data_IF_158257701697
#
_entry.id   IF_158257701697
#
_cell.length_a   1.000
_cell.length_b   1.000
_cell.length_c   1.000
_cell.angle_alpha   90.00
_cell.angle_beta   90.00
_cell.angle_gamma   90.00
#
_symmetry.space_group_name_H-M   'P 1'
#
loop_
_entity.id
_entity.type
_entity.pdbx_description
1 polymer ?
#
# COMPACT_ATOMS: atom_id res chain seq x y z
N UNK A 1 -44.90 28.09 8.36
CA UNK A 1 -43.34 27.22 8.94
C UNK A 1 -43.57 25.96 8.75
N UNK A 2 -42.48 25.90 7.80
CA UNK A 2 -41.57 24.11 7.60
C UNK A 2 -40.60 23.79 9.05
N UNK A 3 -40.60 23.02 9.36
CA UNK A 3 -39.30 22.44 10.17
C UNK A 3 -37.79 22.61 9.76
N UNK A 4 -37.03 23.04 10.69
CA UNK A 4 -35.81 23.05 10.62
C UNK A 4 -35.36 21.18 10.89
N UNK A 5 -34.79 21.06 9.49
CA UNK A 5 -33.91 19.82 9.48
C UNK A 5 -32.47 20.49 9.49
N UNK A 6 -32.09 19.44 10.62
CA UNK A 6 -30.60 19.71 11.43
C UNK A 6 -29.58 19.96 9.97
N UNK A 7 -28.51 20.60 10.18
CA UNK A 7 -27.60 20.79 9.33
C UNK A 7 -26.34 19.35 9.49
N UNK A 8 -26.50 18.75 8.26
CA UNK A 8 -25.38 17.76 8.15
C UNK A 8 -24.11 18.32 8.36
N UNK A 9 -24.07 17.59 9.96
CA UNK A 9 -23.24 17.85 10.96
C UNK A 9 -21.45 17.20 10.68
N UNK A 10 -21.30 16.77 9.56
CA UNK A 10 -20.15 15.96 8.99
C UNK A 10 -19.64 16.44 7.77
N UNK A 11 -19.29 18.02 7.19
CA UNK A 11 -18.85 18.25 6.94
C UNK A 11 -17.30 18.76 6.96
N UNK A 12 -16.36 17.62 6.93
CA UNK A 12 -14.90 17.69 7.12
C UNK A 12 -14.67 18.53 6.24
N UNK A 13 -13.96 19.71 6.70
CA UNK A 13 -13.34 20.72 5.36
C UNK A 13 -12.82 19.65 4.22
N UNK A 14 -13.65 19.67 3.27
CA UNK A 14 -12.79 19.01 2.04
C UNK A 14 -11.42 19.76 2.18
N UNK A 15 -10.51 18.61 2.03
CA UNK A 15 -9.17 19.26 1.90
C UNK A 15 -9.07 19.48 0.15
N UNK A 16 -8.47 21.38 0.20
CA UNK A 16 -8.48 21.70 -0.82
C UNK A 16 -7.55 20.95 -2.26
N UNK A 17 -8.60 20.23 -2.62
CA UNK A 17 -7.57 19.50 -3.58
C UNK A 17 -7.03 20.53 -4.55
N UNK A 18 -5.77 20.79 -4.77
CA UNK A 18 -4.94 21.49 -6.05
C UNK A 18 -4.73 20.36 -7.28
N UNK A 19 -4.94 20.27 -8.05
CA UNK A 19 -5.14 20.28 -9.56
C UNK A 19 -3.61 19.91 -9.58
N UNK A 20 -3.11 19.45 -9.80
CA UNK A 20 -1.59 19.06 -10.85
C UNK A 20 -1.87 19.17 -12.01
N UNK A 21 -1.16 20.26 -12.81
CA UNK A 21 -1.25 20.23 -14.55
C UNK A 21 -0.06 19.12 -14.84
N UNK A 22 -0.55 18.46 -16.11
CA UNK A 22 0.67 17.46 -16.46
C UNK A 22 0.93 18.73 -17.52
N UNK A 23 2.44 18.78 -17.37
CA UNK A 23 2.96 19.55 -18.13
C UNK A 23 4.22 18.64 -19.26
N UNK A 24 5.07 19.15 -19.83
CA UNK A 24 6.01 18.23 -20.55
C UNK A 24 7.05 17.54 -20.18
N UNK A 25 7.74 18.58 -19.20
CA UNK A 25 8.88 18.04 -18.70
C UNK A 25 8.37 16.74 -17.28
N UNK A 26 6.76 17.13 -16.88
CA UNK A 26 6.75 16.04 -16.08
C UNK A 26 5.90 14.90 -16.90
N UNK A 27 5.41 14.75 -17.80
CA UNK A 27 5.16 13.68 -18.89
C UNK A 27 6.55 13.09 -19.20
N UNK A 28 7.54 13.81 -19.67
CA UNK A 28 9.01 13.30 -19.98
C UNK A 28 9.31 12.09 -18.58
N UNK A 29 9.51 12.49 -17.96
CA UNK A 29 9.99 11.97 -16.48
C UNK A 29 9.08 10.78 -15.87
N UNK A 30 8.31 11.41 -16.35
CA UNK A 30 6.98 10.09 -15.49
C UNK A 30 5.88 9.93 -17.04
N UNK A 31 6.60 9.29 -18.33
CA UNK A 31 5.11 9.02 -18.99
C UNK A 31 4.35 8.31 -18.69
N UNK A 32 3.61 7.48 -17.66
CA UNK A 32 2.67 7.09 -17.30
C UNK A 32 1.89 7.68 -16.70
N UNK A 33 1.81 9.17 -16.09
CA UNK A 33 0.94 9.80 -15.28
C UNK A 33 -0.48 9.89 -15.66
N UNK A 34 -0.48 9.95 -17.42
CA UNK A 34 -1.49 10.31 -18.15
C UNK A 34 -2.68 8.97 -18.22
N UNK A 35 -1.76 7.61 -17.94
CA UNK A 35 -2.45 6.32 -17.89
C UNK A 35 -3.21 6.09 -16.89
N UNK A 36 -4.52 5.44 -17.61
CA UNK A 36 -5.30 4.66 -16.08
C UNK A 36 -4.66 3.71 -15.08
N UNK A 37 -4.42 4.24 -14.01
CA UNK A 37 -3.25 3.35 -13.15
C UNK A 37 -4.40 1.49 -12.79
N UNK A 38 -5.60 1.67 -12.65
CA UNK A 38 -6.54 0.44 -13.03
C UNK A 38 -6.49 -0.47 -14.28
N UNK A 39 -5.92 0.64 -15.53
CA UNK A 39 -6.28 -0.37 -17.00
C UNK A 39 -5.18 -0.51 -17.28
N UNK A 40 -3.78 0.14 -17.08
CA UNK A 40 -2.39 -0.34 -17.61
C UNK A 40 -1.57 -0.93 -16.05
N UNK A 41 -1.98 -2.25 -16.40
CA UNK A 41 -1.17 -3.58 -15.57
C UNK A 41 0.67 -3.33 -16.26
N UNK A 42 1.12 -3.37 -15.39
CA UNK A 42 2.85 -3.82 -15.61
C UNK A 42 2.48 -5.31 -16.51
N UNK A 43 3.43 -5.60 -17.34
CA UNK A 43 2.98 -6.78 -17.98
C UNK A 43 3.80 -8.15 -16.52
N UNK A 44 3.72 -8.50 -16.28
CA UNK A 44 3.88 -9.84 -15.67
C UNK A 44 5.38 -10.18 -15.42
N UNK A 45 6.18 -10.02 -17.13
CA UNK A 45 7.56 -9.97 -16.87
C UNK A 45 8.24 -8.90 -16.13
N UNK A 46 7.69 -7.84 -16.96
CA UNK A 46 8.23 -6.20 -16.81
C UNK A 46 8.03 -6.31 -15.47
N UNK A 47 6.87 -6.29 -14.29
CA UNK A 47 6.57 -6.21 -13.11
C UNK A 47 7.69 -7.12 -12.19
N UNK A 48 7.98 -8.41 -12.80
CA UNK A 48 9.45 -9.67 -12.31
C UNK A 48 10.44 -8.57 -12.51
N UNK A 49 10.78 -8.31 -13.35
CA UNK A 49 11.82 -7.91 -14.24
C UNK A 49 12.52 -6.55 -12.96
N UNK A 50 11.54 -5.40 -12.82
CA UNK A 50 11.76 -4.73 -11.75
C UNK A 50 12.05 -5.03 -10.21
N UNK A 51 11.48 -6.32 -10.21
CA UNK A 51 11.12 -6.99 -8.52
C UNK A 51 12.31 -7.94 -8.64
N UNK A 52 12.64 -8.12 -9.66
CA UNK A 52 14.41 -9.09 -9.48
C UNK A 52 15.69 -8.47 -9.80
N UNK A 53 15.50 -7.29 -10.20
CA UNK A 53 16.79 -6.78 -10.49
C UNK A 53 17.11 -6.36 -8.93
N UNK A 54 16.03 -5.57 -8.01
CA UNK A 54 16.51 -5.34 -6.88
C UNK A 54 16.52 -6.51 -5.72
N UNK A 55 17.57 -6.57 -5.13
CA UNK A 55 17.69 -7.56 -3.87
C UNK A 55 16.99 -7.65 -2.60
N UNK A 56 16.52 -8.74 -2.53
CA UNK A 56 15.41 -8.37 -1.21
C UNK A 56 16.06 -8.14 -0.21
N UNK A 57 15.41 -7.44 0.73
CA UNK A 57 15.76 -6.88 1.92
C UNK A 57 16.04 -8.18 2.95
N UNK A 58 16.63 -8.62 3.97
CA UNK A 58 17.15 -9.93 5.03
C UNK A 58 16.15 -9.40 5.97
N UNK A 59 15.83 -8.06 6.32
CA UNK A 59 14.99 -7.58 7.51
C UNK A 59 13.64 -7.84 7.53
N UNK A 60 13.11 -7.45 5.99
CA UNK A 60 11.57 -7.64 6.19
C UNK A 60 10.78 -8.98 6.17
N UNK A 61 10.31 -8.91 7.27
CA UNK A 61 9.76 -10.34 7.76
C UNK A 61 8.16 -10.21 7.35
N UNK A 62 7.98 -10.34 6.21
CA UNK A 62 6.38 -10.39 5.82
C UNK A 62 5.70 -11.87 6.63
N UNK A 63 5.11 -12.48 7.43
CA UNK A 63 4.49 -12.96 7.59
C UNK A 63 2.93 -12.64 7.91
N UNK A 64 2.43 -12.46 6.84
CA UNK A 64 1.09 -12.91 6.98
C UNK A 64 -0.32 -13.77 8.02
N UNK A 65 -0.76 -13.45 8.75
CA UNK A 65 -1.67 -14.63 9.72
C UNK A 65 -2.21 -15.44 8.74
N UNK A 66 -1.80 -16.93 9.30
CA UNK A 66 -2.58 -17.96 8.72
C UNK A 66 -3.92 -18.06 8.04
N UNK A 67 -4.26 -18.43 7.65
CA UNK A 67 -5.44 -19.01 6.96
C UNK A 67 -5.98 -20.23 7.41
N UNK A 68 -7.37 -19.64 8.26
CA UNK A 68 -8.02 -21.00 9.39
C UNK A 68 -8.64 -21.75 8.54
N UNK A 69 -8.37 -23.08 8.32
CA UNK A 69 -8.67 -24.43 7.64
C UNK A 69 -10.78 -24.75 7.62
N UNK A 70 -10.70 -24.04 9.19
CA UNK A 70 -12.13 -24.04 8.79
C UNK A 70 -13.22 -23.55 7.80
N UNK A 71 -12.46 -22.64 7.04
CA UNK A 71 -13.50 -22.13 6.69
C UNK A 71 -13.58 -22.56 5.29
N UNK A 72 -15.01 -21.84 4.76
CA UNK A 72 -15.33 -22.35 3.74
C UNK A 72 -14.45 -22.30 2.01
N UNK A 73 -14.68 -22.90 0.87
CA UNK A 73 -13.86 -23.00 0.05
C UNK A 73 -13.80 -21.51 -0.51
N UNK A 74 -15.21 -20.70 -0.62
CA UNK A 74 -15.14 -19.30 -1.03
C UNK A 74 -14.08 -18.70 -0.47
N UNK A 75 -14.61 -18.72 0.53
CA UNK A 75 -13.68 -17.81 2.21
C UNK A 75 -12.45 -18.48 1.61
N UNK A 76 -11.77 -19.13 1.78
CA UNK A 76 -10.71 -19.59 1.38
C UNK A 76 -9.99 -18.84 -0.23
N UNK A 77 -10.44 -19.00 -1.09
CA UNK A 77 -9.91 -18.21 -1.99
C UNK A 77 -10.38 -16.81 -2.03
N UNK A 78 -11.09 -15.98 -1.17
CA UNK A 78 -10.91 -14.88 -1.35
C UNK A 78 -9.85 -14.87 -0.42
N UNK A 79 -9.29 -14.88 0.93
CA UNK A 79 -8.33 -14.77 1.28
C UNK A 79 -7.02 -15.33 0.58
N UNK A 80 -6.57 -16.23 -0.36
CA UNK A 80 -5.51 -16.52 -1.05
C UNK A 80 -5.29 -15.16 -2.20
N UNK A 81 -6.50 -14.56 -2.42
CA UNK A 81 -6.57 -13.47 -3.07
C UNK A 81 -5.91 -11.99 -2.39
N UNK A 82 -6.13 -11.96 -1.11
CA UNK A 82 -6.24 -10.78 -0.19
C UNK A 82 -4.53 -11.21 0.22
N UNK A 83 -4.24 -11.93 0.33
CA UNK A 83 -2.54 -12.95 0.28
C UNK A 83 -1.51 -12.11 -0.33
N UNK A 84 -2.31 -12.73 -1.75
CA UNK A 84 -1.07 -12.57 -2.79
C UNK A 84 -1.16 -10.66 -3.27
N UNK A 85 -2.36 -9.83 -2.80
CA UNK A 85 -2.38 -8.71 -2.82
C UNK A 85 -1.11 -7.82 -1.96
N UNK A 86 -1.41 -8.72 -0.60
CA UNK A 86 -0.44 -8.21 0.36
C UNK A 86 1.27 -8.86 0.21
N UNK A 87 1.13 -9.79 -0.37
CA UNK A 87 2.57 -9.54 -0.62
C UNK A 87 3.37 -9.20 -1.73
N UNK A 88 2.38 -9.08 -2.88
CA UNK A 88 3.01 -8.10 -4.21
C UNK A 88 2.99 -6.47 -3.63
N UNK A 89 2.55 -5.87 -2.33
CA UNK A 89 3.08 -5.01 -2.03
C UNK A 89 3.97 -4.95 -1.18
N UNK A 90 4.42 -6.11 -0.20
CA UNK A 90 5.63 -6.21 0.44
C UNK A 90 7.01 -6.68 -0.78
N UNK A 91 6.97 -6.92 -2.25
CA UNK A 91 7.54 -6.64 -2.70
C UNK A 91 8.03 -5.87 -3.33
N UNK A 92 6.98 -4.83 -3.59
CA UNK A 92 6.68 -3.57 -4.32
C UNK A 92 8.04 -2.39 -3.32
N UNK A 93 8.17 -2.77 -2.23
CA UNK A 93 8.88 -2.18 -1.29
C UNK A 93 10.54 -1.96 -1.91
N UNK A 94 10.99 -3.52 -2.57
CA UNK A 94 12.22 -3.84 -2.92
C UNK A 94 12.99 -2.74 -3.77
N UNK A 95 12.30 -1.97 -4.77
CA UNK A 95 12.97 -1.04 -5.50
C UNK A 95 12.99 0.30 -4.72
N UNK A 96 12.31 0.32 -3.65
CA UNK A 96 12.39 1.59 -2.77
C UNK A 96 13.44 1.14 -2.04
N UNK A 97 13.55 0.21 -1.12
CA UNK A 97 14.75 -0.31 -0.18
C UNK A 97 16.32 -0.12 -1.04
N UNK A 98 16.15 -0.48 -2.33
CA UNK A 98 17.39 -0.77 -3.31
C UNK A 98 17.90 0.73 -3.53
N UNK A 99 16.74 1.76 -4.21
CA UNK A 99 17.07 3.17 -4.22
C UNK A 99 17.67 3.63 -3.01
N UNK A 100 17.59 3.79 -1.44
CA UNK A 100 17.69 4.01 -0.67
C UNK A 100 19.31 3.79 0.09
N UNK A 101 19.40 2.67 -0.49
CA UNK A 101 20.76 1.48 -0.71
C UNK A 101 21.83 2.56 -1.12
N UNK A 102 21.22 2.75 -2.44
CA UNK A 102 22.17 3.11 -3.46
C UNK A 102 22.48 4.66 -3.11
N UNK A 103 21.72 5.80 -2.62
CA UNK A 103 21.85 6.75 -2.26
C UNK A 103 22.98 7.06 -1.09
N UNK A 104 22.31 6.20 -0.01
CA UNK A 104 23.43 6.08 0.89
C UNK A 104 24.95 5.61 0.67
N UNK A 105 25.23 4.74 -0.45
CA UNK A 105 26.22 4.29 -0.65
C UNK A 105 27.22 5.43 -1.57
N UNK A 106 26.66 5.97 -2.38
CA UNK A 106 27.09 6.92 -3.17
C UNK A 106 27.23 8.17 -2.55
N UNK A 107 26.80 8.41 -1.01
CA UNK A 107 26.44 9.73 -0.28
C UNK A 107 26.49 9.35 0.97
N UNK A 108 27.32 8.61 1.82
CA UNK A 108 27.18 8.54 3.13
C UNK A 108 27.42 9.70 4.52
N UNK A 109 26.82 11.11 4.03
CA UNK A 109 26.64 12.24 4.69
C UNK A 109 25.44 12.48 4.51
N UNK A 110 24.32 11.56 3.20
CA UNK A 110 23.02 11.54 3.26
C UNK A 110 22.18 10.90 4.40
N UNK A 111 22.56 10.84 5.63
CA UNK A 111 22.00 9.76 6.94
C UNK A 111 21.21 10.90 7.50
N UNK A 112 20.06 11.70 6.91
CA UNK A 112 19.15 12.69 7.35
C UNK A 112 17.82 12.20 6.92
N UNK A 113 16.99 11.63 8.05
CA UNK A 113 15.81 11.59 7.65
C UNK A 113 14.94 12.83 7.32
N UNK A 114 15.09 14.10 6.89
CA UNK A 114 14.77 14.98 6.50
C UNK A 114 15.48 15.28 5.25
N UNK A 115 16.41 14.71 4.80
CA UNK A 115 16.64 14.31 3.20
C UNK A 115 15.58 14.04 2.03
N UNK A 116 15.32 15.02 1.29
CA UNK A 116 14.06 14.23 0.12
C UNK A 116 14.45 13.10 -0.71
N UNK A 117 15.51 12.61 -0.50
CA UNK A 117 16.26 11.86 -1.26
C UNK A 117 15.95 10.18 -0.23
N UNK A 118 15.76 10.89 0.79
CA UNK A 118 15.52 9.67 2.36
C UNK A 118 14.21 9.97 2.56
N UNK A 119 13.35 10.92 2.68
CA UNK A 119 12.45 11.35 3.13
C UNK A 119 10.86 10.55 2.17
N UNK A 120 11.50 10.92 0.91
CA UNK A 120 10.24 10.24 0.12
C UNK A 120 10.33 8.76 -0.21
N UNK A 121 11.16 8.18 -0.63
CA UNK A 121 10.85 6.65 -0.35
C UNK A 121 10.16 6.49 1.38
N UNK A 122 10.97 6.92 2.16
CA UNK A 122 10.54 6.31 3.51
C UNK A 122 8.87 6.51 3.16
N UNK A 123 8.19 7.47 2.85
CA UNK A 123 6.62 8.03 3.00
C UNK A 123 6.10 6.78 1.68
N UNK A 124 6.59 6.61 1.10
CA UNK A 124 6.26 5.80 -0.06
C UNK A 124 6.20 4.30 0.75
N UNK A 125 7.17 3.89 1.42
CA UNK A 125 7.30 2.28 1.92
C UNK A 125 6.21 2.23 3.37
N UNK A 126 6.02 3.22 4.19
CA UNK A 126 5.00 3.55 4.82
C UNK A 126 3.49 3.14 4.57
N UNK A 127 3.32 4.55 3.64
CA UNK A 127 2.00 4.35 2.32
C UNK A 127 1.38 2.69 2.27
N UNK A 128 2.51 2.33 1.13
CA UNK A 128 2.28 0.96 1.10
C UNK A 128 2.11 -0.51 2.36
N UNK A 129 2.96 0.00 3.32
CA UNK A 129 2.61 -0.90 4.70
C UNK A 129 1.26 -0.59 5.47
N UNK A 130 0.79 0.83 4.52
CA UNK A 130 -0.79 1.16 5.51
C UNK A 130 -1.72 0.74 5.05
N UNK A 131 -1.14 0.69 3.76
CA UNK A 131 -2.27 -0.50 2.75
C UNK A 131 -2.17 -2.14 2.82
N UNK A 132 -1.43 -2.95 3.07
CA UNK A 132 -1.07 -3.98 3.69
C UNK A 132 -1.83 -4.31 5.18
N UNK A 133 -1.30 -3.24 6.18
CA UNK A 133 -1.83 -3.50 6.81
C UNK A 133 -3.70 -3.22 6.99
N UNK A 134 -3.99 -2.79 6.10
CA UNK A 134 -5.51 -2.46 5.92
C UNK A 134 -6.20 -3.72 4.97
N UNK A 135 -5.48 -4.01 4.49
CA UNK A 135 -5.77 -5.52 4.04
C UNK A 135 -5.86 -7.01 4.98
N UNK A 136 -4.40 -6.32 5.85
CA UNK A 136 -4.70 -7.69 6.75
C UNK A 136 -5.98 -7.53 7.85
N UNK A 137 -6.27 -6.33 8.38
CA UNK A 137 -7.28 -5.82 9.01
C UNK A 137 -8.66 -6.24 8.62
N UNK A 138 -9.00 -6.03 6.99
CA UNK A 138 -9.79 -6.86 6.71
C UNK A 138 -10.35 -8.17 6.64
N UNK A 139 -8.93 -9.38 6.24
CA UNK A 139 -9.07 -10.00 6.41
C UNK A 139 -9.10 -10.76 7.54
N UNK A 140 -8.52 -10.24 9.11
CA UNK A 140 -8.87 -10.32 10.41
C UNK A 140 -10.40 -10.38 10.59
N UNK A 141 -10.60 -9.30 10.26
CA UNK A 141 -12.71 -8.67 10.33
C UNK A 141 -13.16 -9.67 9.48
N UNK A 142 -13.13 -10.04 8.50
CA UNK A 142 -14.61 -11.36 7.42
C UNK A 142 -13.60 -12.63 8.40
N UNK A 143 -12.50 -12.93 8.53
CA UNK A 143 -12.29 -14.15 9.61
C UNK A 143 -13.54 -14.12 10.82
N UNK A 144 -13.80 -13.16 11.29
CA UNK A 144 -14.68 -13.20 12.61
C UNK A 144 -15.28 -12.72 12.26
N UNK A 145 -16.10 -12.43 11.56
CA UNK A 145 -17.71 -12.51 11.10
C UNK A 145 -18.36 -13.87 10.36
N UNK A 146 -17.29 -14.82 9.42
CA UNK A 146 -17.62 -15.48 8.56
C UNK A 146 -17.36 -16.74 9.88
N UNK A 147 -16.79 -16.43 11.25
CA UNK A 147 -16.56 -17.58 12.10
C UNK A 147 -17.93 -17.13 13.18
N UNK A 148 -18.83 -16.74 13.07
CA UNK A 148 -19.74 -16.25 14.66
C UNK A 148 -18.99 -16.14 15.67
N UNK A 149 -17.68 -15.88 15.84
CA UNK A 149 -17.16 -15.94 17.37
C UNK A 149 -17.61 -14.64 17.92
N UNK A 150 -18.08 -14.98 19.23
CA UNK A 150 -18.62 -13.89 20.14
C UNK A 150 -17.18 -13.11 20.60
N UNK A 151 -16.90 -11.92 20.28
CA UNK A 151 -15.89 -10.87 20.70
C UNK A 151 -15.09 -9.61 19.87
N UNK A 152 -14.69 -8.54 20.61
CA UNK A 152 -14.27 -7.90 19.61
C UNK A 152 -12.90 -8.21 18.77
N UNK A 153 -12.48 -7.78 17.82
CA UNK A 153 -11.82 -8.24 16.85
C UNK A 153 -10.42 -6.95 17.58
N UNK A 154 -9.39 -7.45 17.79
CA UNK A 154 -8.12 -6.68 18.01
C UNK A 154 -7.92 -6.13 16.56
N UNK A 155 -7.65 -4.72 17.07
CA UNK A 155 -6.98 -4.12 15.83
C UNK A 155 -5.42 -4.54 15.74
N UNK A 156 -5.13 -4.50 14.87
CA UNK A 156 -3.05 -4.46 14.51
C UNK A 156 -2.69 -2.83 14.96
N UNK A 157 -2.39 -2.38 15.76
CA UNK A 157 -1.50 -1.31 16.18
C UNK A 157 -0.32 -1.45 15.29
#
# INVERSE_FOLDING_TARGET
>A
MPLLDKEDLFATPGILFTELSVYKELSDALPFIEEDFFRTPLSEDDCKTALYTCPKTSSMNYAPPPLNYSASTEVKKFYKKLHAIETTLAQATRPIDYYVYQNIQENPEIIVADDPDIAFPNNMQLLLSNIATTVTQIRLFNLHIGMELPGRVNKIV
#
